data_IF_581337571272
#
_entry.id   IF_581337571272
#
_cell.length_a   1.000
_cell.length_b   1.000
_cell.length_c   1.000
_cell.angle_alpha   90.00
_cell.angle_beta   90.00
_cell.angle_gamma   90.00
#
_symmetry.space_group_name_H-M   'P 1'
#
loop_
_entity.id
_entity.type
_entity.pdbx_description
1 polymer ?
#
# COMPACT_ATOMS: atom_id res chain seq x y z
N UNK A 1 26.16 -0.25 -45.56
CA UNK A 1 25.71 -1.63 -43.97
C UNK A 1 25.99 -0.82 -43.18
N UNK A 2 24.79 -0.13 -42.23
CA UNK A 2 24.87 0.78 -41.03
C UNK A 2 24.06 -0.38 -40.01
N UNK A 3 25.18 -0.63 -39.39
CA UNK A 3 24.55 -1.26 -38.14
C UNK A 3 24.16 -0.83 -37.14
N UNK A 4 22.71 -0.79 -36.79
CA UNK A 4 22.02 0.27 -35.77
C UNK A 4 22.44 -0.77 -34.58
N UNK A 5 23.33 -0.80 -33.75
CA UNK A 5 22.93 -1.60 -32.24
C UNK A 5 21.66 -1.37 -31.84
N UNK A 6 21.42 -2.16 -31.27
CA UNK A 6 19.91 -2.32 -30.40
C UNK A 6 19.86 -1.77 -29.23
N UNK A 7 19.41 -0.86 -29.29
CA UNK A 7 18.92 -0.22 -27.76
C UNK A 7 18.74 -1.10 -26.35
N UNK A 8 19.34 -1.29 -25.81
CA UNK A 8 19.48 -1.66 -24.94
C UNK A 8 18.25 -1.51 -23.49
N UNK A 9 17.28 -2.75 -23.73
CA UNK A 9 16.32 -2.66 -22.63
C UNK A 9 16.44 -3.67 -21.76
N UNK A 10 16.83 -2.24 -20.69
CA UNK A 10 16.90 -2.73 -19.46
C UNK A 10 16.16 -3.66 -18.87
N UNK A 11 17.27 -4.89 -17.69
CA UNK A 11 16.38 -6.10 -18.32
C UNK A 11 15.38 -5.66 -16.68
N UNK A 12 14.48 -6.49 -16.24
CA UNK A 12 13.79 -6.50 -14.97
C UNK A 12 14.45 -6.36 -13.72
N UNK A 13 15.60 -6.87 -13.93
CA UNK A 13 16.72 -6.57 -12.70
C UNK A 13 17.59 -5.54 -12.54
N UNK A 14 17.25 -5.04 -13.82
CA UNK A 14 18.31 -3.38 -13.70
C UNK A 14 17.35 -2.42 -13.19
N UNK A 15 15.86 -2.43 -13.22
CA UNK A 15 15.01 -1.63 -13.04
C UNK A 15 15.50 -1.69 -11.44
N UNK A 16 14.99 -2.94 -10.95
CA UNK A 16 15.21 -3.29 -9.84
C UNK A 16 16.20 -3.12 -8.63
N UNK A 17 17.47 -2.53 -9.54
CA UNK A 17 18.38 -2.28 -9.22
C UNK A 17 19.12 -0.61 -8.83
N UNK A 18 18.09 -0.31 -9.91
CA UNK A 18 18.29 1.13 -9.92
C UNK A 18 17.45 1.43 -8.82
N UNK A 19 15.93 1.19 -8.61
CA UNK A 19 15.06 1.74 -7.80
C UNK A 19 15.55 1.53 -6.21
N UNK A 20 16.23 0.35 -5.93
CA UNK A 20 16.91 -0.18 -4.74
C UNK A 20 18.26 1.25 -4.39
N UNK A 21 18.80 1.05 -5.43
CA UNK A 21 19.81 2.48 -5.23
C UNK A 21 19.15 4.06 -5.06
N UNK A 22 18.11 4.15 -5.60
CA UNK A 22 17.36 5.37 -5.75
C UNK A 22 16.73 5.61 -4.35
N UNK A 23 15.97 4.32 -3.65
CA UNK A 23 15.75 4.14 -2.21
C UNK A 23 16.19 4.55 -1.41
N UNK A 24 17.45 3.76 -1.26
CA UNK A 24 18.63 3.69 -0.44
C UNK A 24 19.59 4.29 -0.36
N UNK A 25 19.66 5.57 -1.81
CA UNK A 25 20.87 6.24 -1.73
C UNK A 25 20.41 7.82 -2.04
N UNK A 26 20.47 7.40 -3.36
CA UNK A 26 19.66 8.50 -4.08
C UNK A 26 18.82 9.69 -3.70
N UNK A 27 17.98 9.02 -3.54
CA UNK A 27 16.20 9.71 -3.28
C UNK A 27 16.19 9.35 -1.64
N UNK A 28 17.10 8.98 -0.97
CA UNK A 28 16.61 8.46 0.18
C UNK A 28 16.53 9.88 1.41
N UNK A 29 16.95 11.12 1.19
CA UNK A 29 16.69 12.15 2.18
C UNK A 29 15.16 12.58 1.96
N UNK A 30 14.67 12.49 0.78
CA UNK A 30 13.73 12.94 0.40
C UNK A 30 12.57 11.97 0.76
N UNK A 31 12.73 10.55 0.59
CA UNK A 31 11.85 9.67 0.66
C UNK A 31 11.29 9.35 2.14
N UNK A 32 12.67 9.62 3.02
CA UNK A 32 12.23 9.62 4.02
C UNK A 32 12.10 10.93 4.81
N UNK A 33 12.55 12.28 4.55
CA UNK A 33 11.53 13.49 4.48
C UNK A 33 10.27 13.03 4.68
N UNK A 34 9.40 12.43 3.70
CA UNK A 34 8.11 12.66 3.16
C UNK A 34 7.79 11.61 4.53
N UNK A 35 8.39 10.52 4.85
CA UNK A 35 8.25 9.27 5.49
C UNK A 35 7.85 9.64 7.54
N UNK A 36 9.04 10.74 7.40
CA UNK A 36 8.77 11.56 8.44
C UNK A 36 8.23 12.25 9.06
N UNK A 37 7.86 13.39 7.60
CA UNK A 37 6.37 14.11 7.69
C UNK A 37 5.02 13.34 8.15
N UNK A 38 4.96 11.83 7.80
CA UNK A 38 4.14 11.23 7.76
C UNK A 38 3.79 10.94 9.33
N UNK A 39 4.45 11.06 10.10
CA UNK A 39 4.37 10.22 11.52
C UNK A 39 4.71 9.09 11.66
N UNK A 40 5.38 8.43 13.01
CA UNK A 40 4.95 6.92 13.31
C UNK A 40 3.75 7.08 13.58
N UNK A 41 2.58 5.59 13.91
CA UNK A 41 1.57 5.88 14.75
C UNK A 41 0.22 6.51 14.39
N UNK A 42 -0.08 6.61 13.32
CA UNK A 42 -0.82 7.40 12.81
C UNK A 42 -2.11 6.46 11.85
N UNK A 43 -2.93 6.76 12.20
CA UNK A 43 -3.97 5.43 12.04
C UNK A 43 -4.90 5.99 10.74
N UNK A 44 -5.17 5.28 9.89
CA UNK A 44 -6.31 5.57 8.84
C UNK A 44 -7.85 6.50 9.43
N UNK A 45 -7.77 5.25 10.45
CA UNK A 45 -9.23 5.61 10.71
C UNK A 45 -9.47 7.50 11.22
N UNK A 46 -8.12 7.55 11.92
CA UNK A 46 -8.17 9.04 12.62
C UNK A 46 -8.11 9.92 11.30
N UNK A 47 -7.65 9.95 10.28
CA UNK A 47 -7.61 10.86 9.33
C UNK A 47 -9.00 11.84 8.97
N UNK A 48 -9.29 12.87 9.03
CA UNK A 48 -10.26 13.45 8.74
C UNK A 48 -10.90 13.90 7.70
N UNK A 49 -9.89 14.16 6.64
CA UNK A 49 -10.09 14.66 5.31
C UNK A 49 -9.64 13.32 4.46
N UNK A 50 -9.82 13.73 2.71
CA UNK A 50 -9.01 13.38 1.76
C UNK A 50 -7.57 13.31 2.16
N UNK A 51 -7.10 12.04 2.17
CA UNK A 51 -5.81 12.04 1.31
C UNK A 51 -5.47 12.03 -0.18
N UNK A 52 -4.86 13.33 -0.85
CA UNK A 52 -4.56 13.44 -1.81
C UNK A 52 -2.96 14.68 -2.27
N UNK A 53 -2.96 15.28 -3.09
CA UNK A 53 -1.96 15.68 -3.76
C UNK A 53 -1.63 16.52 -2.15
N UNK A 54 -0.21 16.32 -2.31
CA UNK A 54 0.27 17.46 -1.02
C UNK A 54 0.39 17.22 0.42
N UNK A 55 -0.16 15.90 0.25
CA UNK A 55 -0.20 15.20 1.37
C UNK A 55 0.40 13.98 1.45
N UNK A 56 1.53 14.17 3.14
CA UNK A 56 2.76 13.24 2.62
C UNK A 56 3.37 11.90 2.30
N UNK A 57 2.06 11.10 3.02
CA UNK A 57 1.86 9.70 2.12
C UNK A 57 1.34 9.68 1.07
N UNK A 58 0.60 10.42 0.33
CA UNK A 58 0.63 10.47 -1.46
C UNK A 58 1.43 10.65 -1.90
N UNK A 59 2.37 11.77 -1.83
CA UNK A 59 3.29 12.28 -2.43
C UNK A 59 4.61 11.03 -2.35
N UNK A 60 4.61 10.58 -1.05
CA UNK A 60 5.45 9.30 -1.01
C UNK A 60 5.46 8.06 -1.75
N UNK A 61 4.26 7.56 -1.98
CA UNK A 61 3.40 6.85 -2.81
C UNK A 61 3.65 7.03 -4.42
N UNK A 62 3.59 8.72 -4.91
CA UNK A 62 3.87 9.28 -6.00
C UNK A 62 5.62 9.37 -6.70
N UNK A 63 6.31 9.70 -5.42
CA UNK A 63 7.49 9.21 -5.65
C UNK A 63 7.80 8.21 -5.81
N UNK A 64 7.88 6.97 -4.62
CA UNK A 64 8.25 5.53 -5.17
C UNK A 64 7.30 5.08 -6.48
N UNK A 65 6.62 5.18 -6.72
CA UNK A 65 6.29 4.99 -8.35
C UNK A 65 6.70 5.45 -9.37
N UNK A 66 7.00 6.36 -9.59
CA UNK A 66 8.06 7.19 -9.87
C UNK A 66 8.88 6.42 -10.72
N UNK A 67 9.90 5.95 -9.31
CA UNK A 67 10.92 4.74 -10.19
C UNK A 67 10.89 3.41 -10.64
N UNK A 68 11.94 3.67 -11.84
CA UNK A 68 12.15 2.06 -12.54
C UNK A 68 11.65 1.23 -11.74
N UNK A 69 10.68 0.57 -12.61
CA UNK A 69 10.59 -1.23 -11.95
C UNK A 69 9.78 -0.86 -10.69
N UNK A 70 9.05 -0.32 -10.12
CA UNK A 70 8.56 0.37 -9.22
C UNK A 70 7.12 0.36 -9.26
N UNK A 71 6.26 -0.70 -9.96
CA UNK A 71 4.40 -0.57 -9.97
C UNK A 71 4.10 -0.18 -8.51
N UNK A 72 2.62 0.36 -8.50
CA UNK A 72 1.71 1.28 -7.58
C UNK A 72 2.49 -0.46 -6.77
N UNK A 73 1.93 -1.12 -7.02
CA UNK A 73 1.57 -2.25 -5.95
C UNK A 73 3.53 -2.58 -4.62
N UNK A 74 4.49 -2.57 -5.28
CA UNK A 74 5.03 -2.36 -4.92
C UNK A 74 5.40 -1.06 -3.64
N UNK A 75 5.36 0.16 -4.50
CA UNK A 75 5.25 1.28 -3.72
C UNK A 75 3.98 1.41 -2.70
N UNK A 76 2.62 0.95 -2.65
CA UNK A 76 2.13 0.44 -1.39
C UNK A 76 2.47 -0.27 -0.77
N UNK A 77 3.04 -1.76 -0.87
CA UNK A 77 3.35 -2.42 0.29
C UNK A 77 4.93 -2.25 0.73
N UNK A 78 5.76 -1.33 0.25
CA UNK A 78 7.07 -0.14 0.98
C UNK A 78 6.50 0.40 2.08
N UNK A 79 5.24 1.37 1.78
CA UNK A 79 4.76 2.33 2.13
C UNK A 79 4.08 1.58 3.69
N UNK A 80 3.51 0.08 3.23
CA UNK A 80 2.31 -0.72 4.42
C UNK A 80 3.31 -0.63 5.58
N UNK A 81 4.63 -1.52 4.76
CA UNK A 81 5.20 -1.72 6.23
C UNK A 81 5.79 -1.00 6.77
N UNK A 82 6.07 0.59 6.65
CA UNK A 82 6.67 1.47 6.93
C UNK A 82 5.68 2.05 8.08
N UNK A 83 4.67 2.01 8.21
CA UNK A 83 3.24 2.47 8.51
C UNK A 83 1.85 2.04 8.29
N UNK A 84 2.45 0.91 8.80
CA UNK A 84 1.35 -0.21 9.30
C UNK A 84 -0.37 0.24 9.30
N UNK A 85 0.01 1.35 10.29
CA UNK A 85 -1.38 1.86 10.66
C UNK A 85 -2.21 2.63 9.72
N UNK A 86 -1.60 3.44 8.69
CA UNK A 86 -2.23 3.71 7.84
C UNK A 86 -2.23 3.35 6.47
N UNK A 87 -1.28 2.74 6.02
CA UNK A 87 -1.57 2.58 4.55
C UNK A 87 -2.21 0.70 4.38
N UNK A 88 -3.71 0.45 4.14
CA UNK A 88 -4.00 -0.72 3.79
C UNK A 88 -2.78 -1.72 2.94
N UNK A 89 -3.03 -2.75 3.04
CA UNK A 89 -1.84 -4.16 2.10
C UNK A 89 -2.64 -4.54 1.26
N UNK A 90 -2.06 -3.58 0.34
CA UNK A 90 -2.91 -3.56 -1.57
C UNK A 90 -2.50 -4.99 -2.23
N UNK A 91 -3.90 -5.16 -2.43
CA UNK A 91 -3.01 -6.29 -3.43
C UNK A 91 -4.36 -6.75 -4.43
N UNK A 92 -4.30 -7.14 -5.90
CA UNK A 92 -4.94 -7.86 -6.62
C UNK A 92 -6.32 -8.59 -5.96
N UNK A 93 -6.48 -9.30 -5.20
CA UNK A 93 -7.24 -9.46 -3.80
C UNK A 93 -8.28 -8.68 -3.32
N UNK A 94 -8.10 -7.89 -3.08
CA UNK A 94 -8.46 -6.17 -2.29
C UNK A 94 -9.06 -5.73 -3.02
N UNK A 95 -8.05 -5.58 -4.42
CA UNK A 95 -8.82 -4.56 -5.43
C UNK A 95 -10.26 -4.99 -5.78
N UNK A 96 -10.34 -6.80 -5.91
CA UNK A 96 -11.87 -7.18 -6.20
C UNK A 96 -12.45 -7.25 -5.56
N UNK A 97 -12.09 -7.25 -3.97
CA UNK A 97 -13.52 -7.09 -3.03
C UNK A 97 -13.70 -6.02 -2.87
N UNK A 98 -12.60 -4.94 -3.23
CA UNK A 98 -13.23 -3.19 -2.98
C UNK A 98 -13.64 -2.70 -4.10
N UNK A 99 -13.82 -3.12 -5.64
CA UNK A 99 -14.16 -2.34 -6.88
C UNK A 99 -13.52 -1.26 -7.12
N UNK A 100 -12.10 -1.11 -6.39
CA UNK A 100 -11.79 0.25 -6.84
C UNK A 100 -10.57 0.19 -7.24
N UNK A 101 -10.29 0.16 -8.95
CA UNK A 101 -9.72 0.46 -9.56
C UNK A 101 -8.36 1.29 -9.28
N UNK A 102 -8.70 2.24 -8.81
CA UNK A 102 -7.88 3.57 -8.87
C UNK A 102 -7.64 4.42 -7.46
N UNK A 103 -8.64 4.05 -6.29
CA UNK A 103 -8.42 4.91 -5.12
C UNK A 103 -8.63 3.66 -3.97
N UNK A 104 -7.14 3.65 -3.39
CA UNK A 104 -7.35 2.69 -1.87
C UNK A 104 -7.06 3.10 -0.98
N UNK A 105 -6.67 4.52 -0.66
CA UNK A 105 -6.62 5.24 1.05
C UNK A 105 -7.97 5.44 1.14
N UNK A 106 -8.69 6.26 0.31
CA UNK A 106 -9.95 7.06 0.60
C UNK A 106 -10.68 6.27 1.29
N UNK A 107 -11.35 5.26 -0.02
CA UNK A 107 -12.58 4.02 0.09
C UNK A 107 -12.49 3.59 1.95
N UNK A 108 -11.30 2.97 1.53
CA UNK A 108 -10.68 2.14 3.44
C UNK A 108 -11.17 3.04 4.63
N UNK A 109 -10.36 4.41 4.36
CA UNK A 109 -10.76 5.04 5.50
C UNK A 109 -12.31 5.85 5.34
N UNK A 110 -12.83 5.71 4.43
CA UNK A 110 -14.00 6.09 4.54
C UNK A 110 -14.93 5.55 5.31
N UNK A 111 -14.95 4.13 5.01
CA UNK A 111 -15.59 2.46 5.33
C UNK A 111 -14.79 2.60 7.01
N UNK A 112 -13.99 3.01 7.04
CA UNK A 112 -13.77 2.68 8.33
C UNK A 112 -14.07 3.49 9.36
N UNK A 113 -14.69 4.74 9.24
CA UNK A 113 -15.32 6.15 9.72
C UNK A 113 -16.12 6.12 9.23
N UNK A 114 -17.36 5.67 8.99
CA UNK A 114 -18.28 5.38 8.28
C UNK A 114 -19.16 4.79 9.83
N UNK A 115 -20.43 5.35 9.86
CA UNK A 115 -21.23 4.93 11.04
C UNK A 115 -20.47 5.38 12.08
N UNK A 116 -20.34 6.11 12.47
CA UNK A 116 -19.44 6.35 13.71
C UNK A 116 -18.01 5.29 14.21
N UNK A 117 -17.99 4.96 13.16
CA UNK A 117 -16.28 4.24 13.04
C UNK A 117 -17.14 2.60 13.90
N UNK A 118 -18.27 2.44 13.11
CA UNK A 118 -18.76 1.14 13.47
C UNK A 118 -17.70 -0.21 12.82
N UNK A 119 -17.09 -0.08 11.86
CA UNK A 119 -16.32 -1.17 11.21
C UNK A 119 -15.16 -1.23 12.52
N UNK A 120 -14.40 -0.15 12.40
CA UNK A 120 -13.22 0.32 13.18
C UNK A 120 -13.22 -0.93 14.72
N UNK A 121 -14.20 0.10 15.33
CA UNK A 121 -15.31 -0.81 16.52
C UNK A 121 -14.49 -2.27 16.60
N UNK A 122 -16.04 -2.84 15.65
CA UNK A 122 -15.64 -4.31 14.96
C UNK A 122 -14.42 -5.11 14.86
N UNK A 123 -13.43 -4.50 14.03
CA UNK A 123 -11.98 -4.63 14.07
C UNK A 123 -11.64 -4.94 15.16
N UNK A 124 -11.60 -3.95 16.28
CA UNK A 124 -10.81 -3.97 17.23
C UNK A 124 -11.51 -5.19 18.21
N UNK A 125 -12.34 -5.37 18.31
CA UNK A 125 -13.23 -6.45 19.14
C UNK A 125 -12.88 -7.73 18.42
N UNK A 126 -12.82 -7.92 17.48
CA UNK A 126 -11.63 -9.01 16.65
C UNK A 126 -10.61 -9.39 17.15
N UNK A 127 -9.59 -8.45 17.07
CA UNK A 127 -8.59 -8.44 17.93
C UNK A 127 -8.20 -8.95 18.61
N UNK A 128 -9.11 -8.47 19.86
CA UNK A 128 -9.32 -8.60 21.29
C UNK A 128 -10.06 -10.10 21.70
N UNK A 129 -10.75 -10.29 20.73
CA UNK A 129 -11.46 -11.95 20.75
C UNK A 129 -9.77 -13.09 20.41
N UNK A 130 -9.35 -12.30 19.49
CA UNK A 130 -8.36 -13.77 19.02
C UNK A 130 -7.12 -13.38 19.59
N UNK A 131 -6.63 -12.67 20.51
CA UNK A 131 -5.75 -12.42 21.95
C UNK A 131 -5.05 -11.67 20.97
N UNK A 132 -4.94 -11.04 19.97
CA UNK A 132 -3.98 -9.98 19.68
C UNK A 132 -3.49 -8.96 20.44
N UNK A 133 -2.12 -8.65 20.40
CA UNK A 133 -1.81 -7.57 20.61
C UNK A 133 -1.90 -5.94 20.11
N UNK A 134 -1.67 -5.46 20.72
CA UNK A 134 -1.97 -3.64 20.70
C UNK A 134 -1.54 -2.91 19.29
N UNK A 135 -0.50 -3.59 19.15
CA UNK A 135 0.95 -2.86 18.26
C UNK A 135 0.22 -3.80 17.02
N UNK A 136 -0.94 -4.69 16.64
CA UNK A 136 -1.71 -4.94 15.40
C UNK A 136 -2.76 -4.31 15.36
N UNK A 137 -2.70 -3.25 14.55
CA UNK A 137 -3.59 -2.25 13.89
C UNK A 137 -4.91 -3.48 13.30
N UNK A 138 -6.27 -1.97 13.97
CA UNK A 138 -7.34 -2.70 13.24
C UNK A 138 -7.86 -2.92 11.46
N UNK A 139 -6.12 -2.12 11.10
CA UNK A 139 -6.43 -1.89 9.54
C UNK A 139 -6.06 -3.06 9.23
N UNK A 140 -4.67 -3.87 10.03
CA UNK A 140 -3.81 -5.08 9.58
C UNK A 140 -5.45 -6.27 9.80
N UNK A 141 -6.01 -6.22 10.92
CA UNK A 141 -6.78 -7.12 11.33
C UNK A 141 -7.87 -7.18 9.78
N UNK A 142 -7.83 -5.84 8.97
CA UNK A 142 -9.00 -5.67 8.06
C UNK A 142 -8.51 -6.34 6.77
N UNK A 143 -7.29 -6.03 7.11
CA UNK A 143 -6.21 -6.53 5.58
C UNK A 143 -6.15 -8.19 5.95
N UNK A 144 -6.17 -8.91 7.00
CA UNK A 144 -6.50 -10.09 6.57
C UNK A 144 -7.77 -10.59 6.81
N UNK A 145 -8.44 -10.12 7.14
CA UNK A 145 -9.98 -10.67 7.35
C UNK A 145 -10.24 -10.65 5.37
N UNK A 146 -10.05 -8.89 4.76
CA UNK A 146 -10.43 -9.28 3.29
C UNK A 146 -9.62 -10.02 2.32
N UNK A 147 -8.16 -10.33 2.82
CA UNK A 147 -7.52 -11.57 1.99
C UNK A 147 -8.72 -12.89 2.23
N UNK A 148 -8.56 -12.91 3.19
CA UNK A 148 -9.47 -14.91 3.61
C UNK A 148 -10.83 -13.90 2.72
N UNK A 149 -11.56 -13.59 2.73
CA UNK A 149 -12.76 -13.53 2.21
C UNK A 149 -12.67 -13.91 0.71
N UNK A 150 -11.69 -12.43 0.15
CA UNK A 150 -11.74 -12.60 -1.26
C UNK A 150 -10.68 -13.88 -1.47
N UNK A 151 -10.03 -14.74 -1.16
CA UNK A 151 -9.35 -16.01 -1.00
C UNK A 151 -10.60 -17.59 -1.27
N UNK A 152 -11.50 -17.44 -0.38
CA UNK A 152 -12.84 -18.28 -0.57
C UNK A 152 -13.80 -17.47 -1.69
N UNK A 153 -13.51 -16.51 -2.08
CA UNK A 153 -14.73 -16.30 -3.03
C UNK A 153 -13.94 -16.49 -4.33
N UNK A 154 -12.39 -17.20 -4.62
CA UNK A 154 -11.75 -17.64 -5.37
C UNK A 154 -10.85 -16.37 -6.16
N UNK A 155 -10.80 -15.14 -5.76
CA UNK A 155 -10.28 -13.84 -6.50
C UNK A 155 -8.29 -14.11 -6.23
N UNK A 156 -7.90 -15.58 -5.25
CA UNK A 156 -6.63 -14.70 -4.97
C UNK A 156 -5.72 -16.12 -6.38
N UNK A 157 -6.50 -17.09 -7.36
CA UNK A 157 -5.97 -17.80 -8.18
C UNK A 157 -6.14 -16.62 -9.39
N UNK A 158 -6.78 -16.13 -9.59
CA UNK A 158 -6.65 -15.26 -10.62
C UNK A 158 -5.43 -14.13 -10.46
N UNK A 159 -4.85 -13.54 -9.58
CA UNK A 159 -3.85 -12.78 -9.44
C UNK A 159 -2.43 -13.93 -10.02
N UNK A 160 -2.07 -14.90 -9.11
CA UNK A 160 -1.24 -15.62 -9.82
C UNK A 160 -1.19 -15.83 -11.32
N UNK A 161 -1.77 -15.65 -12.15
CA UNK A 161 -1.89 -16.38 -13.23
C UNK A 161 -1.84 -15.13 -14.33
N UNK A 162 -1.44 -13.71 -13.70
CA UNK A 162 -1.20 -12.70 -14.75
C UNK A 162 0.07 -11.93 -14.32
N UNK A 163 1.18 -12.68 -14.41
CA UNK A 163 3.08 -12.46 -14.49
C UNK A 163 3.45 -12.82 -15.69
#
# INVERSE_FOLDING_TARGET
>A
MTFRLPTTLATDSDAAAIAARAILDTDAEALNALLTAIGPDRDLVDEPDPLGPGWPAWDLETALWALPGIGRTKATKLIARKRPRLYPIWDSVVMGVLGTARAHLNPVREALRADDAALHHRLLKIRAEAGLPEEISALRVFDVIAWMDGKDRGLGQRADQGR
#
